data_IF_426972784334
#
_entry.id   IF_426972784334
#
_cell.length_a   1.000
_cell.length_b   1.000
_cell.length_c   1.000
_cell.angle_alpha   90.00
_cell.angle_beta   90.00
_cell.angle_gamma   90.00
#
_symmetry.space_group_name_H-M   'P 1'
#
loop_
_entity.id
_entity.type
_entity.pdbx_description
1 polymer ?
#
# COMPACT_ATOMS: atom_id res chain seq x y z
N UNK A 1 -18.19 -12.12 -24.03
CA UNK A 1 -19.17 -12.70 -22.88
C UNK A 1 -17.61 -12.39 -22.02
N UNK A 2 -17.53 -12.17 -20.78
CA UNK A 2 -15.92 -11.83 -20.28
C UNK A 2 -15.18 -13.55 -19.52
N UNK A 3 -14.62 -13.40 -19.79
CA UNK A 3 -13.73 -14.81 -19.32
C UNK A 3 -12.76 -14.57 -17.65
N UNK A 4 -13.35 -14.92 -16.74
CA UNK A 4 -12.76 -15.05 -15.61
C UNK A 4 -12.54 -15.83 -15.16
N UNK A 5 -10.74 -15.70 -14.52
CA UNK A 5 -9.42 -16.60 -14.13
C UNK A 5 -9.69 -16.47 -13.05
N UNK A 6 -9.43 -17.46 -11.61
CA UNK A 6 -8.64 -16.98 -10.45
C UNK A 6 -7.09 -16.38 -10.62
N UNK A 7 -6.91 -15.68 -9.43
CA UNK A 7 -5.60 -15.61 -9.47
C UNK A 7 -4.95 -15.55 -7.29
N UNK A 8 -3.67 -15.53 -7.36
CA UNK A 8 -3.64 -15.82 -5.99
C UNK A 8 -3.26 -14.10 -5.23
N UNK A 9 -4.25 -13.89 -4.31
CA UNK A 9 -4.02 -12.13 -4.43
C UNK A 9 -2.52 -12.10 -3.31
N UNK A 10 -2.51 -11.31 -2.55
CA UNK A 10 -1.99 -10.75 -1.42
C UNK A 10 -3.13 -10.10 -0.32
N UNK A 11 -2.80 -10.65 1.00
CA UNK A 11 -3.57 -10.39 2.16
C UNK A 11 -2.93 -10.01 2.91
N UNK A 12 -3.28 -9.37 3.59
CA UNK A 12 -2.39 -8.72 5.27
C UNK A 12 -3.02 -10.00 5.84
N UNK A 13 -1.71 -9.92 7.17
CA UNK A 13 -1.88 -11.03 8.13
C UNK A 13 -2.78 -10.80 9.09
N UNK A 14 -3.54 -10.88 9.42
CA UNK A 14 -4.67 -10.68 10.92
C UNK A 14 -3.44 -10.31 12.04
N UNK A 15 -2.86 -11.14 11.75
CA UNK A 15 -1.72 -11.59 13.67
C UNK A 15 -0.52 -10.64 13.24
N UNK A 16 -0.26 -9.74 12.62
CA UNK A 16 0.83 -8.90 12.02
C UNK A 16 0.30 -7.45 12.33
N UNK A 17 -0.94 -7.52 11.41
CA UNK A 17 -1.75 -6.06 11.19
C UNK A 17 -2.87 -5.98 11.32
N UNK A 18 -3.26 -5.29 11.90
CA UNK A 18 -4.57 -4.98 12.19
C UNK A 18 -5.38 -3.98 10.67
N UNK A 19 -6.44 -4.67 10.63
CA UNK A 19 -6.99 -4.02 8.69
C UNK A 19 -7.34 -2.70 9.07
N UNK A 20 -8.03 -2.39 10.50
CA UNK A 20 -8.79 -0.71 10.69
C UNK A 20 -7.65 -0.06 10.51
N UNK A 21 -6.53 -0.43 10.80
CA UNK A 21 -5.08 0.52 10.82
C UNK A 21 -4.28 0.84 9.58
N UNK A 22 -4.74 -0.16 8.37
CA UNK A 22 -4.44 -0.45 6.99
C UNK A 22 -4.75 -0.04 6.05
N UNK A 23 -6.03 -0.23 6.11
CA UNK A 23 -6.70 0.52 4.97
C UNK A 23 -7.09 1.77 4.86
N UNK A 24 -7.13 2.15 3.54
CA UNK A 24 -7.33 3.89 3.14
C UNK A 24 -8.31 3.43 2.16
N UNK A 25 -8.98 5.27 2.53
CA UNK A 25 -10.11 5.70 1.47
C UNK A 25 -9.61 5.40 0.34
N UNK A 26 -10.67 5.31 -1.01
CA UNK A 26 -9.78 5.74 -2.61
C UNK A 26 -9.16 6.85 -2.43
N UNK A 27 -8.12 6.81 -3.15
CA UNK A 27 -7.06 8.01 -3.69
C UNK A 27 -7.97 9.07 -3.81
N UNK A 28 -8.38 9.20 -4.84
CA UNK A 28 -9.37 10.20 -5.41
C UNK A 28 -9.57 11.32 -4.89
N UNK A 29 -10.23 11.03 -3.55
CA UNK A 29 -11.27 11.68 -2.30
C UNK A 29 -10.81 11.89 -1.32
N UNK A 30 -9.14 11.82 -1.32
CA UNK A 30 -8.42 12.16 0.08
C UNK A 30 -7.82 13.36 -0.02
N UNK A 31 -7.54 14.35 1.12
CA UNK A 31 -6.56 15.45 0.63
C UNK A 31 -5.32 14.92 0.97
N UNK A 32 -4.20 16.10 1.03
CA UNK A 32 -2.80 15.86 1.65
C UNK A 32 -3.01 15.18 2.99
N UNK A 33 -3.57 16.63 3.59
CA UNK A 33 -3.09 16.25 5.24
C UNK A 33 -4.10 14.94 5.53
N UNK A 34 -4.96 14.64 5.05
CA UNK A 34 -5.61 12.71 5.04
C UNK A 34 -4.93 11.98 4.62
N UNK A 35 -3.85 11.96 3.50
CA UNK A 35 -2.84 11.40 3.13
C UNK A 35 -1.86 11.35 4.21
N UNK A 36 -1.44 12.36 4.75
CA UNK A 36 -0.45 12.32 5.62
C UNK A 36 -0.69 11.59 6.91
N UNK A 37 -2.07 11.75 7.17
CA UNK A 37 -2.49 11.23 8.65
C UNK A 37 -2.88 9.39 8.59
N UNK A 38 -2.69 8.98 7.21
CA UNK A 38 -2.64 7.41 6.92
C UNK A 38 -1.57 7.00 7.02
N UNK A 39 -0.54 7.79 6.44
CA UNK A 39 0.66 7.25 6.69
C UNK A 39 1.11 7.47 7.77
N UNK A 40 0.80 8.14 9.45
CA UNK A 40 1.09 7.88 10.80
C UNK A 40 0.68 7.36 11.04
N UNK A 41 -0.96 6.82 10.65
CA UNK A 41 -1.89 6.17 11.45
C UNK A 41 -0.88 4.38 11.37
N UNK A 42 -0.44 3.90 10.64
CA UNK A 42 0.42 2.82 10.57
C UNK A 42 1.19 3.00 9.29
N UNK A 43 2.78 2.04 9.84
CA UNK A 43 3.76 1.74 8.63
C UNK A 43 3.42 1.08 7.43
N UNK A 44 2.30 0.11 7.97
CA UNK A 44 1.56 -1.04 6.77
C UNK A 44 0.02 -0.77 6.14
N UNK A 45 0.20 1.21 6.27
CA UNK A 45 -1.29 1.54 5.23
C UNK A 45 -0.96 1.09 3.69
N UNK A 46 -2.01 0.75 3.21
CA UNK A 46 -2.42 0.85 2.04
C UNK A 46 -2.01 1.71 1.19
N UNK A 47 -2.20 3.09 1.42
CA UNK A 47 -2.10 4.23 0.90
C UNK A 47 -0.68 4.55 0.48
N UNK A 48 0.41 3.63 1.14
CA UNK A 48 1.28 3.69 0.83
C UNK A 48 1.98 3.07 -0.94
N UNK A 49 1.06 2.42 -1.29
CA UNK A 49 0.76 1.61 -2.08
C UNK A 49 0.28 2.28 -3.17
N UNK A 50 -1.09 2.59 -2.70
CA UNK A 50 -1.96 3.50 -3.87
C UNK A 50 -1.80 5.04 -4.00
N UNK A 51 -1.27 5.37 -3.30
CA UNK A 51 -1.10 6.83 -3.22
C UNK A 51 0.11 7.41 -2.45
N UNK A 52 0.89 6.79 -2.52
CA UNK A 52 2.40 7.11 -2.36
C UNK A 52 2.83 8.91 -2.44
N UNK A 53 3.62 9.01 -1.54
CA UNK A 53 4.39 10.81 -1.00
C UNK A 53 4.75 10.94 -2.34
N UNK A 54 4.85 11.85 -3.10
CA UNK A 54 5.38 12.31 -4.30
C UNK A 54 6.23 13.96 -3.46
N UNK A 55 7.90 13.80 -4.08
CA UNK A 55 8.86 14.76 -3.46
C UNK A 55 9.18 15.43 -4.56
N UNK A 56 10.18 16.63 -4.60
CA UNK A 56 10.78 17.10 -5.64
C UNK A 56 11.61 16.87 -6.28
N UNK A 57 12.28 15.58 -5.35
CA UNK A 57 13.59 14.94 -5.85
C UNK A 57 12.81 13.40 -6.34
N UNK A 58 11.99 13.75 -6.99
CA UNK A 58 11.68 11.68 -7.65
C UNK A 58 11.69 12.12 -8.79
N UNK A 59 12.30 11.02 -9.69
CA UNK A 59 12.34 10.74 -10.91
C UNK A 59 12.34 9.21 -11.19
N UNK A 60 12.61 8.86 -12.54
CA UNK A 60 12.62 7.68 -13.08
C UNK A 60 12.81 6.70 -12.24
N UNK A 61 13.92 6.59 -11.25
CA UNK A 61 14.44 5.48 -10.44
C UNK A 61 14.36 5.76 -9.34
N UNK A 62 13.62 6.56 -8.65
CA UNK A 62 13.32 6.99 -7.07
C UNK A 62 12.60 8.33 -7.12
N UNK A 63 10.33 7.55 -6.91
CA UNK A 63 9.71 7.81 -6.73
C UNK A 63 8.67 6.69 -6.03
N UNK A 64 7.31 7.46 -6.24
CA UNK A 64 6.24 6.80 -5.44
C UNK A 64 6.42 5.33 -5.78
N UNK A 65 5.84 5.14 -6.90
CA UNK A 65 5.89 3.67 -7.27
C UNK A 65 7.62 2.73 -6.82
N UNK A 66 8.17 3.10 -7.44
CA UNK A 66 9.28 2.24 -6.80
C UNK A 66 9.78 2.25 -5.23
N UNK A 67 8.83 3.22 -4.90
CA UNK A 67 8.94 3.14 -2.95
C UNK A 67 7.50 2.15 -2.99
N UNK A 68 6.74 2.38 -3.35
CA UNK A 68 5.27 1.58 -3.23
C UNK A 68 5.85 -0.41 -3.69
N UNK A 69 6.74 -0.49 -4.81
CA UNK A 69 6.99 -1.76 -4.88
C UNK A 69 8.68 -2.31 -3.81
N UNK A 70 9.19 -1.26 -3.01
CA UNK A 70 9.92 -1.63 -1.78
C UNK A 70 9.16 -2.17 -0.76
N UNK A 71 8.04 -1.25 -0.11
CA UNK A 71 7.13 -1.87 0.61
C UNK A 71 6.58 -2.95 0.30
N UNK A 72 6.15 -3.16 -0.58
CA UNK A 72 5.50 -4.70 -0.89
C UNK A 72 6.56 -5.62 -0.28
N UNK A 73 7.76 -5.69 -1.36
CA UNK A 73 8.57 -6.51 -1.03
C UNK A 73 9.07 -6.44 0.66
N UNK A 74 9.05 -5.50 0.93
CA UNK A 74 9.11 -5.63 2.22
C UNK A 74 8.34 -5.89 3.47
N UNK A 75 6.77 -5.77 2.79
CA UNK A 75 6.18 -6.67 4.21
C UNK A 75 5.48 -7.98 3.64
N UNK A 76 5.63 -8.29 2.77
CA UNK A 76 5.69 -9.91 2.26
C UNK A 76 6.78 -10.48 2.90
N UNK A 77 8.60 -10.26 2.87
CA UNK A 77 9.44 -10.70 3.80
C UNK A 77 9.07 -10.70 4.97
N UNK A 78 8.16 -9.68 5.38
CA UNK A 78 7.97 -9.82 7.34
C UNK A 78 7.06 -10.21 7.45
N UNK A 79 6.26 -10.76 6.28
CA UNK A 79 4.74 -11.56 6.68
C UNK A 79 3.75 -10.88 7.08
N UNK A 80 3.78 -9.88 6.77
CA UNK A 80 2.45 -8.50 6.40
C UNK A 80 1.30 -8.87 5.64
N UNK A 81 2.30 -9.27 4.79
CA UNK A 81 1.44 -9.62 3.54
C UNK A 81 1.45 -11.04 2.83
N UNK A 82 0.74 -11.77 3.02
CA UNK A 82 0.23 -13.42 2.54
C UNK A 82 0.20 -13.45 1.31
N UNK A 83 0.72 -14.28 0.03
CA UNK A 83 0.08 -15.00 -0.48
C UNK A 83 -1.05 -16.09 -0.01
N UNK A 84 -2.29 -16.17 -0.53
CA UNK A 84 -3.32 -16.79 -0.58
C UNK A 84 -3.29 -18.06 -1.52
#
# INVERSE_FOLDING_TARGET
MAEVRPFRALRYDPARADLALTIAPPYDIISPDEQAELYRRSSYNAVRIEYGEQFVGDNAANNRYTRAAADVAAWRREGVLLRD
#
